data_IF_963259669740
#
_entry.id   IF_963259669740
#
_cell.length_a   1.000
_cell.length_b   1.000
_cell.length_c   1.000
_cell.angle_alpha   90.00
_cell.angle_beta   90.00
_cell.angle_gamma   90.00
#
_symmetry.space_group_name_H-M   'P 1'
#
loop_
_entity.id
_entity.type
_entity.pdbx_description
1 polymer ?
#
# COMPACT_ATOMS: atom_id res chain seq x y z
N UNK A 1 -4.33 -0.05 -1.51
CA UNK A 1 -3.21 0.46 -0.81
C UNK A 1 -2.39 0.21 -1.98
N UNK A 2 -1.82 1.77 -2.59
CA UNK A 2 -1.48 0.97 -3.92
C UNK A 2 0.38 2.21 -3.51
N UNK A 3 0.95 1.73 -3.44
CA UNK A 3 2.58 1.83 -3.48
C UNK A 3 3.18 2.38 -2.48
N UNK A 4 4.54 2.72 -2.74
CA UNK A 4 5.13 2.86 -1.66
C UNK A 4 5.14 4.74 -1.43
N UNK A 5 4.52 5.34 -2.36
CA UNK A 5 3.89 6.70 -1.74
C UNK A 5 2.96 7.27 -1.67
N UNK A 6 1.92 6.34 -1.08
CA UNK A 6 0.59 6.58 -0.42
C UNK A 6 -0.03 5.86 -0.53
N UNK A 7 -0.78 5.80 0.50
CA UNK A 7 -2.31 4.78 0.52
C UNK A 7 -3.30 5.78 0.27
N UNK A 8 -4.13 5.14 -0.55
CA UNK A 8 -5.31 5.96 -0.61
C UNK A 8 -6.72 5.55 -0.90
N UNK A 9 -6.90 4.61 -0.41
CA UNK A 9 -8.41 4.15 -0.28
C UNK A 9 -8.15 4.00 1.48
N UNK A 10 -9.40 4.56 1.69
CA UNK A 10 -9.53 4.77 3.48
C UNK A 10 -9.76 2.88 4.24
N UNK A 11 -9.38 2.27 4.83
CA UNK A 11 -9.35 1.17 5.61
C UNK A 11 -10.09 1.44 7.06
N UNK A 12 -11.56 1.43 6.81
CA UNK A 12 -11.78 2.05 8.82
C UNK A 12 -11.25 1.38 9.75
N UNK A 13 -10.61 0.02 9.76
CA UNK A 13 -10.24 -1.32 10.17
C UNK A 13 -8.63 -0.43 11.13
N UNK A 14 -8.16 0.30 9.88
CA UNK A 14 -6.62 0.35 10.15
C UNK A 14 -6.67 1.93 10.12
N UNK A 15 -7.09 2.93 10.48
CA UNK A 15 -7.26 4.44 10.17
C UNK A 15 -5.88 4.99 9.67
N UNK A 16 -4.57 4.38 10.69
CA UNK A 16 -3.34 5.19 10.27
C UNK A 16 -2.66 4.95 8.46
N UNK A 17 -3.49 3.88 8.21
CA UNK A 17 -3.43 4.01 6.72
C UNK A 17 -3.41 5.37 5.87
N UNK A 18 -4.40 5.95 6.42
CA UNK A 18 -5.10 7.39 5.59
C UNK A 18 -4.03 8.45 6.52
N UNK A 19 -4.03 8.36 7.94
CA UNK A 19 -3.83 9.22 8.75
C UNK A 19 -2.28 9.72 8.78
N UNK A 20 -1.70 8.52 8.33
CA UNK A 20 -0.18 8.49 8.23
C UNK A 20 0.09 7.97 6.82
N UNK A 21 0.06 7.05 6.05
CA UNK A 21 0.35 6.48 4.78
C UNK A 21 -0.02 6.91 3.99
N UNK A 22 -1.41 8.13 3.78
CA UNK A 22 -1.47 8.81 2.83
C UNK A 22 -1.10 9.76 2.06
N UNK A 23 0.23 10.34 2.86
CA UNK A 23 1.31 11.67 3.77
C UNK A 23 2.10 11.25 3.30
N UNK A 24 2.89 12.09 2.21
CA UNK A 24 4.09 12.12 2.38
C UNK A 24 4.86 13.74 2.78
N UNK A 25 6.35 13.68 3.00
CA UNK A 25 6.77 14.91 3.68
C UNK A 25 7.77 15.73 2.55
N UNK A 26 7.16 15.25 1.25
CA UNK A 26 7.71 16.12 -0.42
C UNK A 26 7.60 14.99 -1.33
N UNK A 27 7.76 15.60 -2.14
CA UNK A 27 7.51 14.95 -3.84
C UNK A 27 8.67 15.61 -4.68
N UNK A 28 9.50 14.29 -5.17
CA UNK A 28 10.57 14.42 -6.68
C UNK A 28 10.32 15.73 -7.44
N UNK A 29 10.87 16.45 -7.61
CA UNK A 29 10.79 17.75 -8.52
C UNK A 29 11.99 17.90 -9.82
N UNK A 30 11.88 18.02 -10.89
CA UNK A 30 12.63 17.77 -12.00
C UNK A 30 12.62 16.54 -12.51
N UNK A 31 13.96 16.60 -13.29
CA UNK A 31 14.61 15.35 -13.80
C UNK A 31 15.09 13.92 -12.69
N UNK A 32 14.50 12.72 -12.79
CA UNK A 32 14.77 11.57 -11.69
C UNK A 32 16.48 11.87 -11.04
N UNK A 33 17.19 12.17 -12.17
CA UNK A 33 18.92 12.30 -11.80
C UNK A 33 19.04 13.31 -11.18
N UNK A 34 18.42 13.95 -10.59
CA UNK A 34 18.49 15.41 -9.72
C UNK A 34 18.25 15.35 -8.48
N UNK A 35 17.30 14.53 -7.92
CA UNK A 35 17.10 13.90 -6.65
C UNK A 35 17.05 15.10 -5.82
N UNK A 36 16.23 16.15 -6.38
CA UNK A 36 15.31 17.31 -5.49
C UNK A 36 13.95 16.86 -5.42
N UNK A 37 13.77 17.50 -4.19
CA UNK A 37 12.80 17.47 -3.34
C UNK A 37 12.35 19.02 -3.12
N UNK A 38 10.68 19.13 -3.24
CA UNK A 38 10.19 20.14 -2.75
C UNK A 38 9.51 20.11 -1.48
N UNK A 39 9.85 19.40 -0.57
CA UNK A 39 9.72 18.97 1.23
C UNK A 39 8.16 20.20 1.63
N UNK A 40 7.28 19.91 0.63
CA UNK A 40 5.71 19.96 0.84
C UNK A 40 5.22 18.72 1.10
N UNK A 41 4.53 18.02 2.12
CA UNK A 41 3.50 17.92 2.85
C UNK A 41 2.85 17.75 1.69
N UNK A 42 2.57 16.24 1.11
CA UNK A 42 1.54 16.11 -0.01
C UNK A 42 0.79 14.72 0.44
N UNK A 43 -0.14 14.90 -0.12
CA UNK A 43 -0.96 13.45 -0.06
C UNK A 43 -2.14 13.71 -0.10
N UNK A 44 -2.94 12.88 0.39
CA UNK A 44 -4.32 12.97 0.27
C UNK A 44 -4.98 10.91 -0.11
N UNK A 45 -6.19 10.89 0.41
CA UNK A 45 -6.82 9.57 0.16
C UNK A 45 -8.28 9.85 -0.29
N UNK A 46 -8.96 8.53 -0.39
CA UNK A 46 -11.02 8.22 -0.78
C UNK A 46 -11.42 7.83 0.46
N UNK A 47 -12.40 8.44 0.66
CA UNK A 47 -13.33 7.88 2.23
C UNK A 47 -13.88 6.67 1.25
N UNK A 48 -14.71 5.50 1.70
CA UNK A 48 -15.20 5.03 1.21
C UNK A 48 -16.43 5.11 0.95
N UNK A 49 -16.78 6.23 0.72
CA UNK A 49 -18.27 6.89 0.65
C UNK A 49 -17.97 7.59 -1.00
N UNK A 50 -17.17 7.96 -0.85
CA UNK A 50 -16.26 8.27 -2.41
C UNK A 50 -16.48 7.61 -3.31
N UNK A 51 -15.38 6.50 -2.85
CA UNK A 51 -15.11 5.05 -3.65
C UNK A 51 -16.06 4.42 -4.02
N UNK A 52 -17.58 4.44 -3.38
CA UNK A 52 -18.86 4.12 -3.59
C UNK A 52 -19.26 4.80 -4.65
N UNK A 53 -19.41 5.76 -4.46
CA UNK A 53 -19.64 7.19 -5.63
C UNK A 53 -19.01 7.02 -7.14
N UNK A 54 -17.90 7.06 -6.80
CA UNK A 54 -16.83 6.66 -7.92
C UNK A 54 -17.66 5.50 -9.21
N UNK A 55 -17.49 4.15 -7.47
CA UNK A 55 -17.68 2.89 -8.36
C UNK A 55 -19.41 3.22 -9.09
N UNK A 56 -20.76 3.36 -8.53
CA UNK A 56 -21.98 3.84 -9.29
C UNK A 56 -21.68 4.76 -10.44
N UNK A 57 -21.08 5.55 -10.47
CA UNK A 57 -20.83 6.60 -11.74
C UNK A 57 -20.53 5.76 -12.85
N UNK A 58 -19.36 5.03 -12.59
CA UNK A 58 -18.91 4.20 -13.26
C UNK A 58 -19.85 2.99 -13.61
N UNK A 59 -20.25 2.36 -13.26
CA UNK A 59 -21.54 1.55 -13.67
C UNK A 59 -22.73 1.70 -14.20
N UNK A 60 -23.17 3.65 -14.29
CA UNK A 60 -23.86 3.43 -14.99
C UNK A 60 -23.16 4.38 -16.41
N UNK A 61 -22.10 4.26 -17.11
CA UNK A 61 -21.12 4.22 -17.94
C UNK A 61 -20.63 2.60 -18.53
N UNK A 62 -21.50 1.81 -17.52
CA UNK A 62 -20.67 0.35 -18.13
C UNK A 62 -19.20 0.35 -17.93
N UNK A 63 -18.84 0.70 -17.40
CA UNK A 63 -17.15 0.47 -17.06
C UNK A 63 -16.90 -0.37 -15.30
N UNK A 64 -16.81 -1.28 -15.05
CA UNK A 64 -16.10 -1.85 -13.98
C UNK A 64 -14.89 -1.45 -13.66
N UNK A 65 -14.78 -1.01 -12.09
CA UNK A 65 -13.55 -0.51 -11.58
C UNK A 65 -12.93 -1.46 -10.50
N UNK A 66 -11.71 -2.05 -11.47
CA UNK A 66 -11.11 -3.24 -10.59
C UNK A 66 -10.21 -2.47 -9.55
N UNK A 67 -10.27 -2.61 -8.41
CA UNK A 67 -9.53 -2.69 -7.42
C UNK A 67 -8.06 -3.32 -7.35
N UNK A 68 -6.83 -2.28 -7.06
CA UNK A 68 -5.66 -2.79 -7.11
C UNK A 68 -5.12 -2.84 -6.14
N UNK A 69 -4.79 -3.89 -5.27
CA UNK A 69 -3.80 -3.94 -4.18
C UNK A 69 -2.65 -4.94 -3.97
N UNK A 70 -1.27 -4.07 -3.46
CA UNK A 70 -0.19 -4.21 -3.70
C UNK A 70 0.45 -5.64 -2.77
N UNK A 71 0.80 -6.24 -2.62
CA UNK A 71 1.18 -7.23 -1.81
C UNK A 71 2.37 -8.70 -2.08
N UNK A 72 3.57 -8.82 -1.64
CA UNK A 72 4.01 -8.34 -0.35
C UNK A 72 4.92 -6.77 -0.78
N UNK A 73 5.42 -6.24 -1.52
CA UNK A 73 6.23 -5.56 -2.36
C UNK A 73 5.07 -4.34 -2.24
N UNK A 74 5.27 -2.99 -2.60
CA UNK A 74 5.09 -2.12 -2.82
C UNK A 74 4.59 -1.50 -1.58
N UNK A 75 4.84 -1.87 -0.35
CA UNK A 75 4.27 -1.75 0.57
C UNK A 75 4.60 -0.86 1.82
N UNK A 76 5.49 0.06 1.62
CA UNK A 76 6.24 1.23 2.21
C UNK A 76 5.33 2.42 3.12
N UNK A 77 4.77 2.87 2.20
CA UNK A 77 3.23 3.52 2.92
C UNK A 77 2.56 3.21 3.65
N UNK A 78 1.57 1.72 3.65
CA UNK A 78 1.48 0.93 4.99
C UNK A 78 2.26 0.34 5.76
N UNK A 79 3.63 0.04 5.67
CA UNK A 79 4.46 0.15 6.75
C UNK A 79 4.92 1.20 7.71
N UNK A 80 5.09 2.11 6.78
CA UNK A 80 5.00 3.78 7.54
C UNK A 80 4.11 3.80 8.82
N UNK A 81 3.04 3.43 8.33
CA UNK A 81 1.86 3.58 8.95
C UNK A 81 1.99 2.34 10.32
N UNK A 82 2.43 1.45 9.95
CA UNK A 82 2.16 0.18 10.55
C UNK A 82 3.47 -0.77 10.33
N UNK A 83 5.09 -0.23 11.32
CA UNK A 83 5.98 -0.96 11.10
C UNK A 83 6.12 -2.48 11.43
N UNK A 84 4.80 -2.78 12.78
CA UNK A 84 4.86 -4.29 12.98
C UNK A 84 4.73 -5.57 11.71
N UNK A 85 3.53 -4.77 10.88
CA UNK A 85 3.82 -5.60 9.36
C UNK A 85 5.15 -6.09 8.29
N UNK A 86 5.89 -4.66 9.09
CA UNK A 86 7.20 -5.77 8.29
C UNK A 86 8.26 -6.07 8.66
N UNK A 87 9.17 -6.70 8.23
CA UNK A 87 10.43 -7.62 8.49
C UNK A 87 11.31 -6.92 9.47
N UNK A 88 11.27 -5.58 9.23
CA UNK A 88 12.34 -5.28 10.54
C UNK A 88 12.22 -4.45 11.83
N UNK A 89 10.67 -3.89 11.50
CA UNK A 89 9.88 -3.49 13.02
C UNK A 89 10.39 -1.68 12.32
N UNK A 90 11.11 -1.38 11.50
CA UNK A 90 11.91 -0.17 11.53
C UNK A 90 10.88 1.10 11.11
N UNK A 91 11.01 2.57 12.02
CA UNK A 91 10.63 3.17 11.62
C UNK A 91 10.46 3.96 10.04
N UNK A 92 9.66 3.78 9.33
CA UNK A 92 9.59 4.07 7.46
C UNK A 92 8.76 5.33 7.83
N UNK A 93 9.27 5.91 6.77
CA UNK A 93 8.61 7.43 5.64
C UNK A 93 7.59 7.14 4.76
N UNK A 94 6.84 7.63 4.34
CA UNK A 94 5.88 7.48 3.51
C UNK A 94 7.12 8.17 2.07
N UNK A 95 7.35 7.00 1.09
CA UNK A 95 8.05 7.06 -0.04
C UNK A 95 7.54 8.51 -1.00
N UNK A 96 9.07 9.59 -1.34
CA UNK A 96 9.35 10.39 -1.80
C UNK A 96 9.58 10.30 -3.46
N UNK A 97 10.13 9.23 -3.48
CA UNK A 97 11.01 9.28 -4.90
C UNK A 97 10.32 7.54 -5.83
N UNK A 98 10.31 7.55 -7.04
CA UNK A 98 10.45 6.47 -7.23
C UNK A 98 11.16 5.56 -7.08
N UNK A 99 11.28 4.12 -7.32
CA UNK A 99 12.08 2.93 -7.32
C UNK A 99 11.01 2.04 -6.72
N UNK A 100 12.09 0.77 -6.30
CA UNK A 100 11.98 -0.33 -5.30
C UNK A 100 12.05 -0.74 -4.64
N UNK A 101 11.09 -0.66 -3.62
CA UNK A 101 11.57 -0.57 -2.19
C UNK A 101 12.32 -1.76 -1.62
N UNK A 102 12.71 -2.24 -0.56
CA UNK A 102 13.41 -3.11 -0.36
C UNK A 102 12.50 -4.10 0.85
N UNK A 103 11.84 -3.47 1.65
CA UNK A 103 10.55 -3.17 2.78
C UNK A 103 9.15 -3.44 2.46
N UNK A 104 9.03 -5.05 2.60
CA UNK A 104 7.82 -5.63 2.50
C UNK A 104 7.45 -6.43 3.50
N UNK A 105 5.83 -6.30 3.17
CA UNK A 105 5.28 -7.22 4.57
C UNK A 105 5.85 -8.22 4.79
N UNK A 106 5.97 -8.47 5.68
CA UNK A 106 6.54 -9.58 6.47
C UNK A 106 5.85 -11.16 6.76
N UNK A 107 6.00 -12.11 6.28
CA UNK A 107 4.82 -13.35 6.37
C UNK A 107 4.80 -13.82 7.61
N UNK A 108 3.83 -13.00 8.29
CA UNK A 108 3.28 -13.52 10.02
C UNK A 108 1.82 -13.66 9.93
N UNK A 109 1.46 -14.29 10.74
CA UNK A 109 -0.07 -14.28 10.76
C UNK A 109 -0.78 -13.13 10.97
N UNK A 110 -0.23 -12.34 11.96
CA UNK A 110 -0.63 -10.94 12.41
C UNK A 110 -0.72 -10.09 10.51
N UNK A 111 0.46 -10.19 10.05
CA UNK A 111 0.34 -9.77 8.55
C UNK A 111 -0.60 -10.50 7.65
N UNK A 112 -0.92 -11.67 7.48
CA UNK A 112 -1.63 -12.26 7.26
C UNK A 112 -3.29 -11.75 7.48
N UNK A 113 -3.78 -11.65 8.66
CA UNK A 113 -5.20 -11.27 9.03
C UNK A 113 -5.38 -9.64 8.97
N UNK A 114 -4.34 -9.00 8.97
CA UNK A 114 -3.75 -7.69 8.60
C UNK A 114 -4.57 -7.38 6.52
N UNK A 115 -3.84 -7.63 6.04
CA UNK A 115 -4.28 -8.26 4.65
C UNK A 115 -5.58 -8.53 4.67
N UNK A 116 -6.02 -9.67 5.00
CA UNK A 116 -7.41 -10.32 5.12
C UNK A 116 -8.25 -9.32 5.24
N UNK A 117 -8.32 -8.52 6.74
CA UNK A 117 -8.91 -7.72 6.83
C UNK A 117 -9.27 -6.05 6.04
N UNK A 118 -8.33 -5.66 5.47
CA UNK A 118 -7.87 -5.02 4.36
C UNK A 118 -8.68 -5.34 3.06
N UNK A 119 -8.83 -6.69 2.75
CA UNK A 119 -9.00 -7.24 1.32
C UNK A 119 -10.28 -7.02 1.62
N UNK A 120 -11.12 -7.70 3.03
CA UNK A 120 -12.98 -7.26 3.04
C UNK A 120 -13.40 -6.48 3.02
N UNK A 121 -12.70 -5.29 3.12
CA UNK A 121 -13.22 -3.75 3.52
C UNK A 121 -13.28 -3.41 2.10
N UNK A 122 -11.99 -3.68 1.15
CA UNK A 122 -11.83 -3.35 -0.26
C UNK A 122 -13.42 -4.20 -0.80
N UNK A 123 -13.61 -5.74 -0.95
CA UNK A 123 -14.41 -6.13 -1.96
C UNK A 123 -16.20 -5.69 -1.53
N UNK A 124 -15.76 -5.25 -0.15
CA UNK A 124 -17.17 -4.72 0.01
C UNK A 124 -17.39 -3.60 -0.78
N UNK A 125 -16.43 -2.66 -1.42
CA UNK A 125 -16.10 -1.52 -2.12
C UNK A 125 -16.64 -2.04 -3.46
N UNK A 126 -16.23 -2.55 -3.97
CA UNK A 126 -16.24 -3.25 -5.32
C UNK A 126 -17.24 -4.13 -5.64
N UNK A 127 -18.56 -4.39 -6.25
CA UNK A 127 -19.20 -4.93 -6.30
C UNK A 127 -18.79 -6.37 -7.63
N UNK A 128 -17.34 -6.32 -8.13
CA UNK A 128 -17.14 -6.71 -9.30
C UNK A 128 -16.44 -8.14 -8.92
N UNK A 129 -16.31 -9.21 -9.70
CA UNK A 129 -16.03 -10.38 -8.99
C UNK A 129 -13.67 -10.69 -8.63
N UNK A 130 -13.55 -9.46 -10.00
CA UNK A 130 -11.88 -8.86 -9.51
C UNK A 130 -11.66 -8.58 -9.06
N UNK A 131 -10.73 -8.73 -7.86
CA UNK A 131 -9.63 -7.89 -7.37
C UNK A 131 -8.30 -8.15 -7.81
N UNK A 132 -7.36 -6.82 -8.67
CA UNK A 132 -5.92 -7.04 -8.95
C UNK A 132 -5.15 -7.40 -7.54
N UNK A 133 -4.56 -8.34 -7.39
CA UNK A 133 -3.74 -8.53 -6.40
C UNK A 133 -1.75 -8.33 -7.34
N UNK A 134 -1.40 -7.36 -6.97
CA UNK A 134 0.02 -7.37 -7.80
C UNK A 134 0.93 -7.90 -7.34
N UNK A 135 1.71 -8.60 -7.01
CA UNK A 135 3.23 -9.12 -6.80
C UNK A 135 4.17 -8.96 -7.83
N UNK A 136 4.54 -7.50 -7.84
CA UNK A 136 5.69 -7.40 -8.91
C UNK A 136 7.09 -6.69 -7.99
N UNK A 137 8.03 -6.77 -8.38
CA UNK A 137 9.03 -6.05 -7.89
C UNK A 137 9.64 -6.03 -6.67
N UNK A 138 9.22 -7.84 -5.71
CA UNK A 138 9.21 -7.88 -4.91
C UNK A 138 10.69 -8.37 -4.24
N UNK A 139 11.29 -7.51 -3.72
CA UNK A 139 12.88 -7.70 -2.85
C UNK A 139 12.88 -8.93 -2.02
N UNK A 140 14.10 -10.04 -2.29
CA UNK A 140 14.01 -11.31 -1.45
C UNK A 140 15.01 -10.82 -0.29
N UNK A 141 15.57 -9.85 0.27
CA UNK A 141 16.31 -9.17 0.91
C UNK A 141 15.95 -9.36 2.11
N UNK A 142 15.01 -9.07 2.60
CA UNK A 142 14.19 -8.75 3.96
C UNK A 142 13.48 -10.17 4.09
N UNK A 143 13.32 -10.82 3.37
CA UNK A 143 12.71 -12.48 3.08
C UNK A 143 14.24 -13.04 3.68
N UNK A 144 15.56 -13.07 3.13
CA UNK A 144 16.84 -13.47 3.60
C UNK A 144 17.22 -13.21 5.18
N UNK A 145 17.16 -11.93 5.30
CA UNK A 145 17.54 -11.22 6.72
C UNK A 145 16.46 -11.89 7.70
N UNK A 146 15.22 -12.28 7.36
CA UNK A 146 14.71 -12.52 8.32
C UNK A 146 14.18 -14.21 8.77
N UNK A 147 14.58 -14.56 10.07
CA UNK A 147 14.64 -16.09 11.14
C UNK A 147 13.17 -16.92 10.01
N UNK A 148 12.03 -16.19 9.79
CA UNK A 148 10.96 -16.57 9.49
C UNK A 148 10.81 -17.14 8.23
N UNK A 149 11.30 -16.10 7.03
CA UNK A 149 11.25 -16.33 5.75
C UNK A 149 12.13 -17.84 5.14
N UNK A 150 13.34 -18.30 6.60
CA UNK A 150 13.71 -19.88 6.11
C UNK A 150 12.86 -20.49 6.22
N UNK A 151 11.99 -20.90 6.98
CA UNK A 151 11.27 -21.66 7.02
C UNK A 151 10.44 -22.20 5.79
N UNK A 152 10.44 -21.09 4.94
CA UNK A 152 9.58 -21.24 3.81
C UNK A 152 10.43 -21.49 2.31
N UNK A 153 11.73 -22.20 2.63
CA UNK A 153 12.00 -22.85 1.51
C UNK A 153 11.67 -23.96 0.99
N UNK A 154 10.58 -23.64 -0.08
CA UNK A 154 10.03 -24.75 -0.98
C UNK A 154 11.26 -25.03 -1.96
#
# INVERSE_FOLDING_TARGET
MTDDQGCIIEIKKYPKLTEVGAWRNGSQVGAYSDMKFDDKKYGGFYTQEQIKEVVAYAAKLHIDVIPEIEMPGHAQAALAAYPNFGCTNEKLEVWKTWGVSEDIFCPKEETFQFLQDVMDEVIALFPYINVHIRDDEVSKKRLKENSFAVILRF
#
